data_IF_943691532526
#
_entry.id   IF_943691532526
#
_cell.length_a   1.000
_cell.length_b   1.000
_cell.length_c   1.000
_cell.angle_alpha   90.00
_cell.angle_beta   90.00
_cell.angle_gamma   90.00
#
_symmetry.space_group_name_H-M   'P 1'
#
loop_
_entity.id
_entity.type
_entity.pdbx_description
1 polymer ?
#
# COMPACT_ATOMS: atom_id res chain seq x y z
N UNK A 1 -38.86 -5.30 -10.39
CA UNK A 1 -38.66 -4.93 -9.16
C UNK A 1 -37.33 -4.98 -9.11
N UNK A 2 -37.00 -2.91 -8.58
CA UNK A 2 -35.58 -2.97 -8.73
C UNK A 2 -35.36 -2.86 -7.16
N UNK A 3 -34.35 -3.87 -6.86
CA UNK A 3 -33.85 -3.70 -5.61
C UNK A 3 -32.63 -2.73 -5.37
N UNK A 4 -33.23 -1.38 -4.84
CA UNK A 4 -31.83 -0.54 -4.76
C UNK A 4 -31.48 -0.80 -3.00
N UNK A 5 -30.14 -1.31 -3.50
CA UNK A 5 -28.65 -1.52 -2.42
C UNK A 5 -28.61 0.17 -1.87
N UNK A 6 -29.72 0.01 -1.03
CA UNK A 6 -29.16 1.57 0.42
C UNK A 6 -27.75 1.63 0.01
N UNK A 7 -26.85 2.29 0.04
CA UNK A 7 -25.52 2.47 0.68
C UNK A 7 -25.93 3.02 2.02
N UNK A 8 -25.67 3.03 2.93
CA UNK A 8 -25.72 3.29 4.18
C UNK A 8 -25.05 4.70 4.14
N UNK A 9 -25.74 5.76 4.50
CA UNK A 9 -24.82 6.65 4.44
C UNK A 9 -23.89 6.89 5.37
N UNK A 10 -22.40 6.99 4.89
CA UNK A 10 -21.20 7.49 5.73
C UNK A 10 -21.40 8.69 6.74
N UNK A 11 -21.52 8.17 8.22
CA UNK A 11 -22.23 9.07 8.90
C UNK A 11 -20.39 10.37 8.96
N UNK A 12 -20.83 11.42 8.77
CA UNK A 12 -19.89 12.07 8.82
C UNK A 12 -19.14 12.77 10.04
N UNK A 13 -18.01 12.00 10.00
CA UNK A 13 -17.46 11.84 11.31
C UNK A 13 -16.76 10.10 11.75
N UNK A 14 -16.70 9.05 10.75
CA UNK A 14 -16.77 8.00 11.04
C UNK A 14 -14.82 8.18 10.66
N UNK A 15 -14.06 6.87 11.71
CA UNK A 15 -12.81 6.94 11.73
C UNK A 15 -12.26 6.70 10.40
N UNK A 16 -11.14 7.22 10.09
CA UNK A 16 -10.87 7.28 8.31
C UNK A 16 -9.85 5.91 8.05
N UNK A 17 -10.37 4.82 7.65
CA UNK A 17 -8.68 4.35 7.13
C UNK A 17 -8.37 4.95 6.47
N UNK A 18 -6.59 4.10 6.47
CA UNK A 18 -5.23 4.82 5.87
C UNK A 18 -4.47 3.49 5.16
N UNK A 19 -4.39 3.68 4.12
CA UNK A 19 -3.35 2.71 3.84
C UNK A 19 -1.86 3.84 3.09
N UNK A 20 -0.81 3.41 3.68
CA UNK A 20 0.70 3.72 3.29
C UNK A 20 1.06 2.16 2.54
N UNK A 21 0.51 2.80 0.86
CA UNK A 21 1.70 1.66 0.01
C UNK A 21 2.59 2.42 -0.48
N UNK A 22 4.08 1.41 -0.50
CA UNK A 22 5.28 1.49 -1.04
C UNK A 22 5.53 0.66 -1.61
N UNK A 23 6.41 1.21 -2.54
CA UNK A 23 7.48 0.09 -3.57
C UNK A 23 8.39 -0.14 -3.04
N UNK A 24 8.54 -1.28 -2.83
CA UNK A 24 9.81 -2.13 -2.41
C UNK A 24 10.72 -0.96 -2.19
N UNK A 25 11.98 -1.92 -1.72
CA UNK A 25 13.37 -1.11 -1.40
C UNK A 25 14.24 -2.31 -2.79
N UNK A 26 15.49 -1.16 -2.55
CA UNK A 26 16.32 -1.62 -3.63
C UNK A 26 16.61 -3.21 -3.54
N UNK A 27 16.40 -4.10 -4.54
CA UNK A 27 16.50 -5.67 -4.80
C UNK A 27 18.45 -6.05 -5.43
N UNK A 28 18.27 -7.03 -4.68
CA UNK A 28 19.56 -8.02 -5.48
C UNK A 28 19.12 -7.97 -7.50
N UNK A 29 19.76 -7.39 -8.29
CA UNK A 29 19.53 -7.76 -9.54
C UNK A 29 19.53 -9.07 -10.19
N UNK A 30 19.70 -10.06 -9.48
CA UNK A 30 20.09 -11.67 -9.37
C UNK A 30 19.05 -12.35 -8.93
N UNK A 31 18.41 -11.87 -7.66
CA UNK A 31 17.44 -12.60 -6.75
C UNK A 31 16.55 -11.80 -6.45
N UNK A 32 15.49 -12.42 -6.08
CA UNK A 32 14.08 -11.72 -5.43
C UNK A 32 14.42 -11.71 -3.90
N UNK A 33 15.50 -10.44 -3.67
CA UNK A 33 15.22 -10.39 -2.47
C UNK A 33 16.09 -8.69 -2.20
N UNK A 34 16.29 -8.19 -1.31
CA UNK A 34 16.84 -7.14 -1.07
C UNK A 34 18.28 -7.35 -0.85
N UNK A 35 18.72 -6.01 -1.30
CA UNK A 35 20.41 -6.14 -1.94
C UNK A 35 20.81 -5.21 -0.49
N UNK A 36 21.92 -5.31 -0.03
CA UNK A 36 23.06 -4.98 0.88
C UNK A 36 22.28 -2.88 1.24
N UNK A 37 22.28 -2.50 0.22
CA UNK A 37 22.06 -1.26 0.00
C UNK A 37 20.29 -0.81 0.09
N UNK A 38 19.66 -2.07 -0.08
CA UNK A 38 18.12 -2.23 -0.27
C UNK A 38 17.77 -2.35 1.31
N UNK A 39 18.46 -2.93 2.09
CA UNK A 39 17.92 -3.27 3.32
C UNK A 39 18.40 -1.88 4.44
N UNK A 40 19.43 -1.23 3.79
CA UNK A 40 19.79 -0.15 4.75
C UNK A 40 18.82 0.90 4.39
N UNK A 41 18.17 1.10 3.16
CA UNK A 41 17.41 2.19 2.43
C UNK A 41 16.36 1.77 2.98
N UNK A 42 15.59 0.69 2.95
CA UNK A 42 14.36 0.44 4.06
C UNK A 42 14.17 0.37 5.71
N UNK A 43 15.56 -0.31 6.09
CA UNK A 43 15.47 0.31 7.58
C UNK A 43 15.21 2.22 7.86
N UNK A 44 16.31 2.81 7.01
CA UNK A 44 16.42 4.21 6.85
C UNK A 44 15.05 4.94 6.88
N UNK A 45 13.91 4.33 5.91
CA UNK A 45 12.93 4.73 5.90
C UNK A 45 12.16 4.40 6.89
N UNK A 46 12.27 3.04 7.44
CA UNK A 46 11.46 2.33 8.64
C UNK A 46 11.83 3.23 10.00
N UNK A 47 12.76 4.09 9.85
CA UNK A 47 13.49 4.94 11.54
C UNK A 47 12.45 5.80 11.21
N UNK A 48 11.62 6.30 9.87
CA UNK A 48 11.23 8.02 9.98
C UNK A 48 9.55 7.15 10.17
N UNK A 49 8.64 6.15 10.04
CA UNK A 49 7.43 6.36 10.30
C UNK A 49 6.98 6.18 11.48
N UNK A 50 5.46 6.49 11.25
CA UNK A 50 5.09 7.30 12.99
C UNK A 50 4.06 6.58 13.10
N UNK A 51 3.91 6.17 14.31
CA UNK A 51 2.05 5.13 14.48
C UNK A 51 2.54 3.93 14.54
N UNK A 52 1.86 2.74 14.60
CA UNK A 52 1.36 1.25 14.31
C UNK A 52 0.80 1.31 13.24
N UNK A 53 0.68 -0.03 12.62
CA UNK A 53 -0.05 -0.33 11.40
C UNK A 53 -0.95 -1.82 11.76
N UNK A 54 -1.93 -1.76 11.72
CA UNK A 54 -2.49 -2.85 12.10
C UNK A 54 -2.94 -4.13 11.02
N UNK A 55 -3.02 -3.81 10.13
CA UNK A 55 -2.71 -4.74 8.77
C UNK A 55 -1.48 -4.48 7.85
N UNK A 56 -0.76 -5.53 7.72
CA UNK A 56 0.27 -5.86 6.64
C UNK A 56 -0.20 -6.48 4.87
N UNK A 57 0.04 -5.53 4.22
CA UNK A 57 0.28 -6.83 2.63
C UNK A 57 1.08 -6.55 1.86
N UNK A 58 1.35 -7.83 1.39
CA UNK A 58 2.54 -7.70 0.30
C UNK A 58 2.04 -8.10 -0.74
N UNK A 59 2.46 -7.92 -1.77
CA UNK A 59 2.59 -8.79 -2.82
C UNK A 59 3.75 -10.31 -2.59
N UNK A 60 3.62 -11.31 -3.82
CA UNK A 60 3.68 -12.49 -3.36
C UNK A 60 5.54 -12.32 -3.54
N UNK A 61 6.12 -11.44 -3.89
CA UNK A 61 7.72 -10.89 -4.36
C UNK A 61 8.27 -11.13 -3.04
N UNK A 62 9.44 -11.67 -2.55
CA UNK A 62 10.29 -11.78 -1.27
C UNK A 62 10.75 -11.01 -1.15
N UNK A 63 11.40 -9.63 -2.22
CA UNK A 63 11.52 -7.99 -1.35
C UNK A 63 10.57 -7.76 -1.33
N UNK A 64 9.36 -7.44 -1.62
CA UNK A 64 8.24 -6.72 -1.16
C UNK A 64 7.66 -7.33 0.80
N UNK A 65 7.84 -8.53 1.01
CA UNK A 65 8.16 -8.77 2.14
C UNK A 65 9.02 -8.45 2.85
N UNK A 66 10.79 -8.92 2.20
CA UNK A 66 11.78 -8.01 3.40
C UNK A 66 11.49 -6.48 3.29
N UNK A 67 11.08 -5.60 2.81
CA UNK A 67 10.52 -4.54 2.54
C UNK A 67 9.73 -4.09 3.84
N UNK A 68 8.94 -4.58 3.58
CA UNK A 68 7.96 -4.38 5.11
C UNK A 68 9.12 -5.19 6.31
N UNK A 69 9.37 -5.92 6.39
CA UNK A 69 9.97 -6.35 7.38
C UNK A 69 11.02 -5.57 8.12
N UNK A 70 12.30 -4.68 7.41
CA UNK A 70 12.49 -3.89 7.58
C UNK A 70 12.13 -2.60 7.76
N UNK A 71 10.93 -1.87 7.39
CA UNK A 71 10.14 -0.93 7.95
C UNK A 71 10.23 -1.83 9.63
N UNK A 72 9.36 -2.42 9.60
CA UNK A 72 8.31 -3.28 11.17
C UNK A 72 9.67 -2.92 12.31
N UNK A 73 10.81 -3.61 11.22
CA UNK A 73 11.92 -3.75 12.78
C UNK A 73 12.38 -2.05 12.72
N UNK A 74 12.78 -1.16 12.21
CA UNK A 74 12.77 -0.27 12.29
C UNK A 74 12.48 0.89 13.32
N UNK A 75 10.87 0.69 12.84
CA UNK A 75 10.27 1.65 13.67
C UNK A 75 9.90 0.85 15.07
N UNK A 76 10.41 -0.21 15.72
CA UNK A 76 9.71 -1.45 16.79
C UNK A 76 8.95 -1.52 16.84
N UNK A 77 8.14 -1.77 15.77
CA UNK A 77 6.64 -2.50 15.92
C UNK A 77 6.94 -4.18 15.32
N UNK A 78 6.59 -5.52 16.19
CA UNK A 78 5.88 -6.29 15.71
C UNK A 78 5.29 -6.76 14.75
N UNK A 79 5.51 -7.98 13.42
CA UNK A 79 4.80 -7.76 12.30
C UNK A 79 2.93 -8.07 13.02
N UNK A 80 2.16 -7.54 12.62
CA UNK A 80 0.64 -7.23 13.02
C UNK A 80 0.00 -8.24 11.89
N UNK A 81 -1.15 -8.82 11.92
CA UNK A 81 -1.70 -9.63 11.36
C UNK A 81 -1.69 -9.14 9.39
N UNK A 82 -1.33 -10.07 8.89
CA UNK A 82 -0.82 -9.27 7.52
C UNK A 82 -1.22 -10.71 6.29
N UNK A 83 -1.36 -10.61 5.26
CA UNK A 83 -1.70 -11.52 3.54
C UNK A 83 -0.99 -10.98 2.62
N UNK A 84 -1.05 -12.09 2.21
CA UNK A 84 0.08 -11.76 0.92
C UNK A 84 -0.78 -11.90 -0.09
N UNK A 85 -0.91 -10.22 -1.12
CA UNK A 85 -2.13 -10.18 -2.01
C UNK A 85 -1.47 -10.25 -3.42
N UNK A 86 -1.51 -11.48 -4.35
CA UNK A 86 -1.54 -11.49 -5.37
C UNK A 86 -1.56 -10.09 -6.38
N UNK A 87 -2.60 -9.07 -6.65
CA UNK A 87 -3.05 -8.18 -7.09
C UNK A 87 -1.59 -6.58 -6.83
N UNK A 88 -1.39 -7.06 -5.68
CA UNK A 88 -0.20 -6.11 -5.61
C UNK A 88 1.34 -6.32 -7.16
N UNK A 89 1.35 -7.01 -7.10
CA UNK A 89 2.60 -7.81 -8.23
C UNK A 89 1.34 -7.85 -9.97
N UNK A 90 0.44 -7.43 -9.80
CA UNK A 90 -0.56 -7.85 -10.67
C UNK A 90 -1.24 -8.58 -11.19
N UNK A 91 -0.54 -9.58 -10.47
CA UNK A 91 -1.53 -11.43 -10.80
C UNK A 91 -2.55 -11.03 -10.63
N UNK A 92 -3.59 -11.72 -11.59
CA UNK A 92 -4.78 -12.05 -11.87
C UNK A 92 -5.35 -10.56 -12.35
N UNK A 93 -4.84 -9.58 -12.82
CA UNK A 93 -5.26 -8.56 -13.69
C UNK A 93 -4.63 -8.64 -14.91
N UNK A 94 -5.36 -7.39 -15.52
CA UNK A 94 -4.96 -7.07 -17.04
C UNK A 94 -3.98 -6.06 -16.72
N UNK A 95 -3.71 -5.53 -15.78
CA UNK A 95 -2.58 -4.49 -15.26
C UNK A 95 -3.53 -3.13 -15.74
N UNK A 96 -4.41 -2.96 -16.55
CA UNK A 96 -5.29 -1.62 -16.04
C UNK A 96 -5.82 -1.17 -14.81
N UNK A 97 -5.24 0.35 -15.01
CA UNK A 97 -5.68 1.00 -14.00
C UNK A 97 -6.94 0.94 -13.15
N UNK A 98 -8.25 0.40 -13.97
CA UNK A 98 -9.34 0.25 -13.22
C UNK A 98 -8.89 -1.24 -12.29
N UNK A 99 -8.42 -2.35 -13.16
CA UNK A 99 -7.78 -3.58 -11.95
C UNK A 99 -7.29 -3.39 -11.14
N UNK A 100 -6.22 -2.41 -11.23
CA UNK A 100 -5.68 -2.35 -10.02
C UNK A 100 -5.69 -1.64 -8.70
N UNK A 101 -6.78 -0.23 -9.37
CA UNK A 101 -7.83 0.24 -8.13
C UNK A 101 -8.30 -0.19 -7.27
N UNK A 102 -9.51 -1.58 -7.95
CA UNK A 102 -9.59 -2.37 -7.55
C UNK A 102 -9.13 -3.30 -6.11
N UNK A 103 -7.95 -3.24 -6.77
CA UNK A 103 -7.11 -4.35 -5.80
C UNK A 103 -6.59 -2.94 -4.50
N UNK A 104 -6.52 -1.59 -4.93
CA UNK A 104 -6.29 -0.99 -3.72
C UNK A 104 -7.43 -0.63 -2.75
N UNK A 105 -8.81 -0.52 -3.80
CA UNK A 105 -9.53 -0.23 -2.94
C UNK A 105 -10.00 -1.52 -2.02
N UNK A 106 -9.99 -3.10 -2.56
CA UNK A 106 -10.41 -4.39 -1.72
C UNK A 106 -9.43 -4.23 -0.16
N UNK A 107 -7.89 -3.59 -0.51
CA UNK A 107 -6.91 -3.82 0.24
C UNK A 107 -7.41 -2.54 1.55
N UNK A 108 -7.73 -1.47 1.09
CA UNK A 108 -7.78 -0.31 2.40
C UNK A 108 -9.54 -0.70 2.60
N UNK A 109 -10.64 -1.28 2.05
CA UNK A 109 -11.83 -2.25 2.56
C UNK A 109 -11.60 -3.09 3.76
N UNK A 110 -9.88 -3.79 3.58
CA UNK A 110 -9.89 -4.66 4.60
C UNK A 110 -9.12 -4.02 5.59
N UNK A 111 -9.40 -2.65 5.39
CA UNK A 111 -8.36 -2.28 7.14
C UNK A 111 -9.45 -2.07 7.92
N UNK A 112 -9.70 -2.57 9.10
CA UNK A 112 -10.86 -1.97 10.43
C UNK A 112 -10.96 -0.30 10.13
N UNK A 113 -11.73 -0.34 10.69
CA UNK A 113 -12.26 1.71 10.89
C UNK A 113 -11.57 2.08 11.47
N UNK A 114 -11.27 3.23 11.03
CA UNK A 114 -9.92 3.98 12.21
C UNK A 114 -8.65 3.31 11.83
N UNK A 115 -8.33 2.42 11.25
CA UNK A 115 -7.15 1.64 11.62
C UNK A 115 -5.93 2.10 10.02
N UNK A 116 -4.79 1.61 9.93
CA UNK A 116 -4.28 1.64 9.44
C UNK A 116 -3.22 0.50 8.66
N UNK A 117 -3.18 0.73 7.60
CA UNK A 117 -2.39 -0.65 6.80
C UNK A 117 -1.30 -0.14 5.54
N UNK A 118 -0.11 -0.93 6.02
CA UNK A 118 1.03 -1.17 4.97
C UNK A 118 0.87 -1.55 4.42
N UNK A 119 0.77 -1.19 3.22
CA UNK A 119 1.18 -2.22 1.83
C UNK A 119 2.81 -2.01 1.35
N UNK A 120 3.17 -3.12 0.36
CA UNK A 120 4.47 -3.14 -0.13
C UNK A 120 4.48 -3.75 -1.52
N UNK A 121 4.14 -2.85 -2.85
CA UNK A 121 4.41 -3.44 -3.91
C UNK A 121 5.08 -3.18 -4.98
N UNK A 122 4.83 -2.80 -6.02
CA UNK A 122 5.81 -2.84 -7.35
C UNK A 122 5.51 -0.97 -8.21
N UNK A 123 6.81 -0.47 -8.48
CA UNK A 123 6.14 0.25 -9.73
C UNK A 123 6.12 -0.25 -10.76
N UNK A 124 5.18 0.13 -12.37
CA UNK A 124 4.55 1.13 -12.09
C UNK A 124 2.83 0.78 -12.04
N UNK A 125 2.82 -0.41 -10.83
CA UNK A 125 1.72 -0.84 -10.54
C UNK A 125 0.91 0.17 -9.46
N UNK A 126 1.66 0.42 -8.45
CA UNK A 126 0.98 1.74 -7.71
C UNK A 126 0.85 2.63 -8.27
N UNK A 127 1.45 3.10 -9.34
CA UNK A 127 1.04 4.77 -9.96
C UNK A 127 -0.76 4.41 -10.68
N UNK A 128 -0.68 2.70 -11.15
CA UNK A 128 -1.65 2.42 -12.03
C UNK A 128 -2.91 2.40 -11.27
N UNK A 129 -2.88 1.34 -10.07
CA UNK A 129 -3.52 1.55 -8.98
C UNK A 129 -4.33 3.10 -8.98
N UNK A 130 -3.55 3.80 -7.88
CA UNK A 130 -3.75 5.67 -7.73
C UNK A 130 -4.97 5.93 -8.71
N UNK A 131 -4.24 5.97 -9.97
CA UNK A 131 -4.95 6.30 -11.60
C UNK A 131 -6.29 5.79 -11.43
N UNK A 132 -6.50 4.20 -11.15
CA UNK A 132 -8.37 3.96 -11.12
C UNK A 132 -8.43 3.88 -10.02
N UNK A 133 -8.00 3.99 -9.29
CA UNK A 133 -8.73 4.38 -7.74
C UNK A 133 -9.24 6.15 -7.52
N UNK A 134 -8.87 6.77 -8.32
CA UNK A 134 -8.83 8.41 -7.84
C UNK A 134 -8.80 8.89 -9.22
N UNK A 135 -8.59 8.74 -10.50
CA UNK A 135 -8.51 9.24 -11.94
C UNK A 135 -6.70 10.33 -11.56
N UNK A 136 -6.40 10.05 -10.65
CA UNK A 136 -5.27 11.01 -10.51
C UNK A 136 -3.76 10.70 -10.95
N UNK A 137 -2.94 10.91 -11.67
CA UNK A 137 -1.73 10.84 -12.41
C UNK A 137 -0.54 10.69 -11.16
N UNK A 138 0.28 10.17 -10.79
CA UNK A 138 1.19 10.70 -10.03
C UNK A 138 2.71 9.98 -10.82
N UNK A 139 3.77 10.91 -10.62
CA UNK A 139 5.47 10.35 -11.24
C UNK A 139 5.85 8.89 -10.73
N UNK A 140 6.34 8.74 -11.83
CA UNK A 140 7.38 7.48 -11.28
C UNK A 140 7.90 7.20 -9.53
N UNK A 141 7.88 5.73 -8.92
CA UNK A 141 7.89 6.26 -7.34
C UNK A 141 9.53 5.32 -7.41
N UNK A 142 10.72 6.66 -6.64
CA UNK A 142 11.69 5.48 -6.55
C UNK A 142 11.43 4.19 -5.31
N UNK A 143 12.61 3.68 -4.99
CA UNK A 143 12.21 2.34 -4.45
C UNK A 143 12.35 2.98 -2.85
N UNK A 144 11.62 2.69 -2.41
CA UNK A 144 10.76 2.84 -0.57
C UNK A 144 9.72 4.22 -1.13
N UNK A 145 9.87 4.87 -1.62
CA UNK A 145 8.79 5.88 -1.80
C UNK A 145 7.24 5.61 -2.19
N UNK A 146 6.14 6.15 -2.20
CA UNK A 146 4.77 5.60 -1.87
C UNK A 146 3.53 6.41 -2.03
N UNK A 147 2.95 6.14 -1.53
CA UNK A 147 1.37 7.17 -1.45
C UNK A 147 0.98 6.50 0.12
N UNK A 148 0.08 7.63 0.91
CA UNK A 148 -0.74 7.53 1.43
C UNK A 148 -1.84 7.74 1.01
N UNK A 149 -3.05 6.82 0.90
CA UNK A 149 -4.46 6.90 0.41
C UNK A 149 -5.23 6.59 2.32
N UNK A 150 -5.82 7.50 1.99
CA UNK A 150 -6.93 8.12 2.97
C UNK A 150 -8.74 7.78 2.36
N UNK A 151 -9.19 6.97 3.24
CA UNK A 151 -10.48 6.67 2.87
C UNK A 151 -11.81 7.40 3.85
N UNK A 152 -12.55 8.39 2.99
CA UNK A 152 -13.16 9.23 3.73
C UNK A 152 -14.62 8.71 3.36
N UNK A 153 -15.05 7.80 3.46
CA UNK A 153 -16.35 7.56 2.87
C UNK A 153 -16.60 7.14 1.95
N UNK A 154 -15.41 6.29 1.04
CA UNK A 154 -15.73 5.89 -0.23
C UNK A 154 -14.70 7.39 -0.89
N UNK A 155 -14.66 8.35 -0.64
CA UNK A 155 -14.12 9.16 -1.14
C UNK A 155 -12.21 9.03 -0.85
N UNK A 156 -11.31 8.82 -1.87
CA UNK A 156 -10.04 8.49 -1.39
C UNK A 156 -9.37 9.79 -1.65
N UNK A 157 -8.47 10.20 -0.33
CA UNK A 157 -7.35 11.14 -0.48
C UNK A 157 -6.00 10.68 -0.68
N UNK A 158 -5.63 11.08 -1.37
CA UNK A 158 -3.78 10.75 -1.97
C UNK A 158 -2.91 11.98 -1.86
N UNK A 159 -1.81 11.38 -0.69
CA UNK A 159 -0.95 12.02 -0.68
C UNK A 159 0.87 11.24 -0.57
N UNK A 160 1.09 11.77 -1.82
CA UNK A 160 2.76 11.05 -1.93
C UNK A 160 3.62 11.69 -0.92
N UNK A 161 4.81 9.90 -0.57
CA UNK A 161 5.39 10.16 0.00
C UNK A 161 6.55 9.99 -0.46
N UNK A 162 7.35 10.79 -0.69
CA UNK A 162 9.33 11.11 -1.65
C UNK A 162 9.97 10.80 -0.50
N UNK A 163 10.90 10.45 -0.47
CA UNK A 163 12.49 10.70 -0.24
C UNK A 163 12.98 11.73 -0.90
N UNK A 164 13.94 12.66 -0.16
CA UNK A 164 14.51 13.74 -0.34
C UNK A 164 15.58 13.83 -1.10
#
# INVERSE_FOLDING_TARGET
MRSGIIREAHEEGSPLKTLEIRRHARRDPDEDALSPEGRVQAEDVGRTLTGSYDLVFVSPAKRAAETAAWFLRAAGQQLPEHAVVPGLAGDGTDNSPAQLGEVLHAVIASIPEGGRGLAVGHTPLIEKGVKGLTEREIRPLAECEGVLLTDDGGAIRVEELRLS
#
